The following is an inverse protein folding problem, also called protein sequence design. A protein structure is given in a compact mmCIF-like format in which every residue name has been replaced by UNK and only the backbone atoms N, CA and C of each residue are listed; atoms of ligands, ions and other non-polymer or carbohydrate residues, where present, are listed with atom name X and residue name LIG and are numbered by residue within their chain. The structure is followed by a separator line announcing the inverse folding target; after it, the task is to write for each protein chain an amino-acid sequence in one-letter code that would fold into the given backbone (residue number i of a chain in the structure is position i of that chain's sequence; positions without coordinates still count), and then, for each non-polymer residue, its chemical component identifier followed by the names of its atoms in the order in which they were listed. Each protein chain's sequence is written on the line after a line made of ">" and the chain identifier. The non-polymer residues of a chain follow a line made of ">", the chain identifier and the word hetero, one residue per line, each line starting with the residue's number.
data_IF_031025530936
#
_entry.id   IF_031025530936
#
_cell.length_a   1.000
_cell.length_b   1.000
_cell.length_c   1.000
_cell.angle_alpha   90.00
_cell.angle_beta   90.00
_cell.angle_gamma   90.00
#
_symmetry.space_group_name_H-M   'P 1'
#
loop_
_entity.id
_entity.type
_entity.pdbx_description
1 polymer ?
#
# COMPACT_ATOMS: atom_id res chain seq x y z
N UNK A 1 14.08 1.94 -7.68
CA UNK A 1 13.04 0.90 -7.52
C UNK A 1 13.43 -0.29 -8.19
N UNK A 2 14.01 -0.34 -9.72
CA UNK A 2 14.98 -1.84 -10.07
C UNK A 2 16.37 -2.10 -9.47
N UNK A 3 17.04 -0.82 -9.18
CA UNK A 3 18.10 -1.33 -8.53
C UNK A 3 17.86 -1.73 -7.07
N UNK A 4 17.14 -1.02 -6.17
CA UNK A 4 16.41 -1.48 -5.09
C UNK A 4 15.84 -3.31 -5.05
N UNK A 5 15.56 -3.48 -6.22
CA UNK A 5 15.16 -5.02 -6.35
C UNK A 5 15.75 -5.97 -6.34
N UNK A 6 17.25 -5.61 -7.10
CA UNK A 6 18.32 -6.34 -7.45
C UNK A 6 19.10 -6.01 -6.33
N UNK A 7 19.01 -5.37 -5.05
CA UNK A 7 19.86 -5.31 -3.76
C UNK A 7 19.19 -6.45 -3.20
N UNK A 8 17.90 -6.41 -2.81
CA UNK A 8 17.39 -6.89 -2.00
C UNK A 8 16.88 -8.64 -2.28
N UNK A 9 17.39 -9.05 -3.97
CA UNK A 9 17.77 -10.14 -4.29
C UNK A 9 18.74 -10.77 -4.56
N UNK A 10 20.36 -9.91 -4.38
CA UNK A 10 21.65 -10.40 -4.24
C UNK A 10 22.51 -10.69 -2.67
N UNK A 11 21.27 -10.15 -1.97
CA UNK A 11 21.75 -10.33 -0.26
C UNK A 11 22.06 -12.31 -0.45
N UNK A 12 23.24 -12.56 -0.23
CA UNK A 12 23.45 -14.08 0.29
C UNK A 12 24.10 -14.10 1.26
N UNK A 13 23.94 -14.90 2.36
CA UNK A 13 24.80 -15.45 3.58
C UNK A 13 26.19 -15.32 3.06
N UNK A 14 26.81 -14.71 3.29
CA UNK A 14 28.42 -14.25 3.92
C UNK A 14 28.02 -14.97 5.51
N UNK A 15 28.81 -16.59 5.89
CA UNK A 15 29.04 -16.86 7.44
C UNK A 15 27.55 -17.29 8.15
N UNK A 16 26.56 -17.53 7.25
CA UNK A 16 25.57 -17.94 8.12
C UNK A 16 25.30 -17.39 8.98
N UNK A 17 25.03 -15.96 8.47
CA UNK A 17 23.56 -15.00 9.37
C UNK A 17 22.69 -15.00 7.87
N UNK A 18 21.39 -15.17 8.41
CA UNK A 18 20.44 -15.16 7.99
C UNK A 18 20.19 -14.28 6.45
N UNK A 19 19.57 -14.94 5.21
CA UNK A 19 19.47 -14.64 3.99
C UNK A 19 18.43 -12.70 4.00
N UNK A 20 19.40 -11.89 3.93
CA UNK A 20 18.83 -10.62 4.25
C UNK A 20 18.06 -10.38 2.92
N UNK A 21 16.41 -11.06 2.64
CA UNK A 21 15.84 -10.47 1.80
C UNK A 21 15.25 -8.87 1.85
N UNK A 22 15.95 -8.06 1.91
CA UNK A 22 15.13 -6.62 2.21
C UNK A 22 16.29 -5.96 1.68
N UNK A 23 15.82 -4.49 0.82
CA UNK A 23 16.76 -2.93 1.06
C UNK A 23 15.83 -1.77 0.80
N UNK A 24 16.86 -1.08 1.18
CA UNK A 24 15.96 0.69 1.54
C UNK A 24 17.04 1.20 0.75
N UNK A 25 15.90 2.37 -0.12
CA UNK A 25 16.73 3.70 -0.53
C UNK A 25 16.20 5.02 -0.75
N UNK A 26 16.97 5.95 0.09
CA UNK A 26 16.35 7.11 0.21
C UNK A 26 17.08 8.28 -1.13
N UNK A 27 16.19 8.82 -1.55
CA UNK A 27 16.48 9.57 -2.90
C UNK A 27 15.70 10.54 -2.58
N UNK A 28 16.39 11.54 -2.76
CA UNK A 28 15.46 13.31 -3.17
C UNK A 28 14.71 13.37 -4.11
N UNK A 29 13.40 13.07 -3.64
CA UNK A 29 12.68 13.70 -4.32
C UNK A 29 11.89 14.77 -5.15
N UNK A 30 12.08 16.13 -3.82
CA UNK A 30 12.16 17.28 -4.27
C UNK A 30 13.36 18.32 -3.71
N UNK A 31 13.80 19.57 -3.50
CA UNK A 31 14.25 19.87 -2.63
C UNK A 31 14.43 20.36 -1.49
N UNK A 32 13.05 19.90 -0.76
CA UNK A 32 12.63 19.61 0.19
C UNK A 32 11.88 18.60 1.04
N UNK A 33 12.01 17.59 0.07
CA UNK A 33 11.45 16.46 0.47
C UNK A 33 12.11 14.77 -0.31
N UNK A 34 12.15 14.17 0.59
CA UNK A 34 12.81 12.65 0.65
C UNK A 34 11.87 11.64 0.01
N UNK A 35 12.11 11.12 -0.81
CA UNK A 35 11.39 9.85 -0.78
C UNK A 35 12.14 8.23 -0.13
N UNK A 36 11.51 7.62 0.58
CA UNK A 36 12.21 6.11 1.20
C UNK A 36 11.03 5.13 0.68
N UNK A 37 11.82 4.65 0.27
CA UNK A 37 12.07 3.53 -0.30
C UNK A 37 12.02 2.18 0.31
N UNK A 38 11.33 0.95 0.24
CA UNK A 38 11.53 -0.43 0.92
C UNK A 38 11.27 -1.73 -0.09
N UNK A 39 11.69 -2.53 -0.08
CA UNK A 39 11.36 -3.50 -0.90
C UNK A 39 11.69 -5.04 -0.23
N UNK A 40 11.01 -6.03 0.45
CA UNK A 40 11.49 -7.30 1.00
C UNK A 40 10.74 -8.32 -0.02
N UNK A 41 11.60 -9.13 0.40
CA UNK A 41 11.00 -11.06 0.14
C UNK A 41 10.98 -11.76 1.24
N UNK A 42 9.80 -13.17 0.71
CA UNK A 42 10.23 -13.74 2.25
C UNK A 42 11.45 -14.66 1.80
N UNK A 43 12.00 -15.28 2.99
CA UNK A 43 13.31 -15.68 2.96
C UNK A 43 13.28 -17.24 2.33
N UNK A 44 12.47 -17.84 2.06
CA UNK A 44 12.41 -18.96 1.36
C UNK A 44 12.71 -18.68 -0.76
N UNK A 45 12.24 -17.44 -1.11
CA UNK A 45 12.95 -16.96 -2.13
C UNK A 45 14.09 -17.43 -2.46
N UNK A 46 14.38 -18.20 -3.97
CA UNK A 46 15.80 -17.65 -4.91
C UNK A 46 15.16 -16.37 -5.07
N UNK A 47 16.71 -15.78 -5.38
CA UNK A 47 17.32 -14.43 -6.07
C UNK A 47 16.39 -14.11 -6.72
N UNK A 48 16.18 -14.90 -8.14
CA UNK A 48 15.91 -14.67 -9.66
C UNK A 48 13.86 -14.40 -8.60
N UNK A 49 13.66 -15.47 -7.97
CA UNK A 49 11.98 -15.65 -8.02
C UNK A 49 11.80 -13.72 -6.90
N UNK A 50 12.57 -13.68 -6.05
CA UNK A 50 12.54 -12.29 -4.99
C UNK A 50 12.49 -10.95 -6.23
N UNK A 51 13.43 -11.33 -6.96
CA UNK A 51 13.66 -10.16 -8.42
C UNK A 51 12.21 -9.82 -8.61
N UNK A 52 11.40 -10.80 -9.51
CA UNK A 52 10.37 -10.98 -9.97
C UNK A 52 9.21 -10.57 -9.72
N UNK A 53 8.99 -11.31 -7.91
CA UNK A 53 8.36 -10.57 -6.92
C UNK A 53 8.02 -9.00 -7.08
N UNK A 54 8.94 -8.20 -6.68
CA UNK A 54 9.51 -7.08 -7.07
C UNK A 54 8.97 -6.56 -7.62
N UNK A 55 9.24 -6.77 -8.79
CA UNK A 55 9.14 -6.20 -10.69
C UNK A 55 7.44 -6.64 -10.77
N UNK A 56 7.06 -7.40 -9.98
CA UNK A 56 5.02 -7.81 -10.43
C UNK A 56 4.57 -6.28 -9.00
N UNK A 57 5.25 -6.33 -7.99
CA UNK A 57 4.91 -5.46 -7.20
C UNK A 57 4.93 -4.41 -7.62
N UNK A 58 6.19 -3.74 -8.13
CA UNK A 58 6.53 -2.29 -8.65
C UNK A 58 5.66 -2.17 -9.87
N UNK A 59 5.05 -2.58 -10.53
CA UNK A 59 4.19 -3.06 -11.85
C UNK A 59 2.68 -2.64 -11.78
N UNK A 60 2.47 -2.55 -10.37
CA UNK A 60 1.00 -2.56 -9.87
C UNK A 60 0.79 -1.62 -8.86
N UNK A 61 1.69 -0.69 -9.06
CA UNK A 61 2.08 0.61 -7.90
C UNK A 61 1.31 1.66 -9.15
N UNK A 62 1.12 1.74 -10.51
CA UNK A 62 0.06 2.85 -10.74
C UNK A 62 -1.13 2.38 -10.80
N UNK A 63 -1.75 1.01 -10.50
CA UNK A 63 -3.34 0.95 -10.01
C UNK A 63 -3.33 1.04 -9.04
N UNK A 64 -2.68 0.66 -7.52
CA UNK A 64 -3.10 1.12 -6.10
C UNK A 64 -2.44 2.33 -5.67
N UNK A 65 -2.02 3.20 -6.57
CA UNK A 65 -1.07 4.27 -5.94
C UNK A 65 -0.87 5.45 -6.61
N UNK A 66 -1.47 5.82 -7.81
CA UNK A 66 -1.62 6.68 -8.54
C UNK A 66 -1.71 8.07 -8.25
N UNK A 67 -0.54 8.73 -8.30
CA UNK A 67 -0.54 10.21 -7.96
C UNK A 67 -0.60 10.48 -6.31
N UNK A 68 -0.31 9.85 -5.47
CA UNK A 68 -0.02 9.59 -4.14
C UNK A 68 0.90 9.93 -3.62
N UNK A 69 1.66 10.37 -2.46
CA UNK A 69 2.87 10.61 -2.15
C UNK A 69 3.68 9.34 -1.22
N UNK A 70 2.70 8.58 -0.91
CA UNK A 70 2.97 7.10 -0.31
C UNK A 70 2.12 5.99 -1.31
N UNK A 71 2.84 5.21 -0.80
CA UNK A 71 2.04 3.60 -1.62
C UNK A 71 2.71 2.36 -1.34
N UNK A 72 1.74 1.67 -1.35
CA UNK A 72 2.26 -0.04 -0.67
C UNK A 72 1.90 -1.30 -1.36
N UNK A 73 2.48 -1.84 -1.90
CA UNK A 73 1.70 -3.20 -2.72
C UNK A 73 2.44 -4.64 -1.93
N UNK A 74 1.23 -5.15 -1.58
CA UNK A 74 1.89 -6.47 -0.55
C UNK A 74 1.41 -7.65 -1.82
N UNK A 75 2.11 -8.62 -1.91
CA UNK A 75 2.04 -9.68 -2.46
C UNK A 75 2.28 -10.79 -1.52
N UNK A 76 2.09 -12.40 -1.42
CA UNK A 76 2.45 -13.13 -0.83
C UNK A 76 3.86 -13.38 -0.37
N UNK A 77 4.36 -13.10 -1.68
CA UNK A 77 6.35 -13.73 -1.21
C UNK A 77 6.55 -11.98 -1.15
N UNK A 78 6.20 -10.89 -1.33
CA UNK A 78 7.13 -9.63 -1.42
C UNK A 78 6.19 -8.42 -1.20
N UNK A 79 7.18 -7.58 -0.50
CA UNK A 79 6.57 -5.77 0.19
C UNK A 79 6.98 -5.50 -1.18
N UNK A 80 6.64 -4.17 -1.24
CA UNK A 80 7.25 -3.02 -1.52
C UNK A 80 6.58 -1.81 -0.98
N UNK A 81 6.88 -0.68 -0.35
CA UNK A 81 6.50 0.32 -0.12
C UNK A 81 7.38 1.64 -0.29
N UNK A 82 6.57 2.87 -0.64
CA UNK A 82 7.43 4.03 -0.67
C UNK A 82 6.34 5.03 0.33
N UNK A 83 7.65 5.63 1.01
CA UNK A 83 6.88 6.66 1.44
C UNK A 83 7.44 8.24 1.80
N UNK A 84 6.57 9.93 2.11
CA UNK A 84 7.94 10.64 1.66
C UNK A 84 8.34 10.95 3.16
N UNK A 85 8.13 10.41 4.32
CA UNK A 85 8.81 10.33 5.82
C UNK A 85 9.64 8.84 5.88
N UNK A 86 10.73 9.14 6.86
CA UNK A 86 11.01 7.65 7.11
C UNK A 86 10.32 6.80 7.89
N UNK A 87 9.92 5.59 7.49
CA UNK A 87 9.47 4.43 7.84
C UNK A 87 10.10 2.94 8.75
N UNK A 88 11.04 2.83 8.27
CA UNK A 88 12.14 1.60 8.48
C UNK A 88 13.56 2.39 9.26
N UNK A 89 13.43 1.45 10.62
CA UNK A 89 14.78 1.62 11.34
C UNK A 89 15.89 1.36 10.37
N UNK A 90 16.68 2.64 10.04
CA UNK A 90 18.37 2.35 10.02
C UNK A 90 18.58 2.04 11.19
N UNK A 91 19.58 1.11 11.55
CA UNK A 91 20.25 1.09 12.70
C UNK A 91 21.19 1.91 12.38
N UNK A 92 21.36 3.36 12.20
CA UNK A 92 22.60 4.46 12.38
C UNK A 92 23.77 3.93 13.37
N UNK A 93 24.82 3.22 12.91
CA UNK A 93 25.68 2.54 13.53
C UNK A 93 25.82 3.80 14.51
N UNK A 94 25.70 3.62 15.89
CA UNK A 94 26.06 4.07 16.88
C UNK A 94 27.18 4.75 17.07
N UNK A 95 28.03 6.16 16.34
CA UNK A 95 29.56 6.44 17.25
C UNK A 95 29.78 5.80 17.68
N UNK A 96 31.10 5.60 17.77
CA UNK A 96 31.75 4.73 19.17
C UNK A 96 31.95 5.63 20.31
N UNK A 97 31.36 4.37 21.49
CA UNK A 97 31.12 5.17 22.77
C UNK A 97 32.24 6.02 23.30
N UNK A 98 32.20 7.09 23.36
CA UNK A 98 33.27 7.89 23.96
C UNK A 98 33.92 7.46 25.05
N UNK A 99 35.24 7.68 25.55
CA UNK A 99 35.67 7.15 27.14
C UNK A 99 34.95 7.35 28.30
N UNK A 100 34.43 6.64 28.73
CA UNK A 100 33.19 7.10 30.04
C UNK A 100 34.82 7.33 31.33
N UNK A 101 35.31 8.68 31.08
CA UNK A 101 36.19 8.64 32.79
C UNK A 101 35.35 8.20 33.74
N UNK A 102 35.61 7.28 34.63
CA UNK A 102 35.06 6.90 35.78
C UNK A 102 35.22 7.50 36.94
N UNK A 103 34.45 8.02 37.86
CA UNK A 103 34.73 8.45 39.41
C UNK A 103 35.14 7.17 40.13
N UNK A 104 35.38 7.57 41.65
CA UNK A 104 35.53 6.06 42.24
C UNK A 104 34.23 5.53 43.13
N UNK A 105 34.35 4.44 43.49
CA UNK A 105 33.54 3.50 44.25
C UNK A 105 33.21 3.96 45.47
N UNK A 106 32.29 4.21 45.77
CA UNK A 106 32.14 4.20 47.76
C UNK A 106 30.72 4.00 47.94
N UNK A 107 30.63 3.18 49.39
CA UNK A 107 29.51 1.90 49.80
C UNK A 107 28.29 2.63 49.81
N UNK A 108 26.62 1.31 49.56
CA UNK A 108 25.67 1.24 49.61
C UNK A 108 25.25 2.00 51.14
N UNK A 109 24.23 2.72 50.85
CA UNK A 109 23.14 3.00 51.76
C UNK A 109 21.85 2.51 51.50
N UNK A 110 21.01 2.17 52.37
CA UNK A 110 19.54 1.40 51.89
C UNK A 110 18.44 2.34 51.52
N UNK A 111 17.69 2.35 50.82
CA UNK A 111 16.95 3.43 50.01
C UNK A 111 15.35 2.77 50.27
N UNK A 112 14.77 3.55 51.08
CA UNK A 112 13.59 3.68 51.53
C UNK A 112 12.55 3.86 50.20
N UNK A 113 11.54 2.97 49.91
CA UNK A 113 10.66 3.27 48.57
C UNK A 113 9.40 4.16 49.52
N UNK A 114 8.82 5.24 48.59
CA UNK A 114 8.18 5.91 48.98
C UNK A 114 8.16 6.65 47.22
N UNK A 115 6.88 5.78 46.62
CA UNK A 115 7.06 6.71 45.24
C UNK A 115 5.08 7.28 45.23
N UNK A 116 5.17 8.55 44.94
CA UNK A 116 3.58 9.13 45.16
C UNK A 116 2.94 8.80 43.87
N UNK A 117 1.91 8.36 43.42
CA UNK A 117 1.49 7.57 42.51
C UNK A 117 1.26 8.71 41.36
N UNK A 118 1.03 7.87 40.01
CA UNK A 118 0.27 8.79 38.54
C UNK A 118 -0.38 7.49 37.93
N UNK A 119 -1.66 7.70 38.30
CA UNK A 119 -2.19 6.59 38.02
C UNK A 119 -2.88 7.14 36.36
N UNK A 120 -2.62 6.23 35.54
CA UNK A 120 -3.01 6.07 33.87
C UNK A 120 -3.53 5.03 33.23
N UNK A 121 -4.38 4.45 33.77
CA UNK A 121 -4.92 2.87 33.04
C UNK A 121 -5.80 3.48 31.77
N UNK A 122 -5.45 4.30 31.17
CA UNK A 122 -5.82 4.11 29.99
C UNK A 122 -6.26 3.00 28.71
N UNK A 123 -7.56 2.42 29.42
CA UNK A 123 -8.23 1.48 28.82
C UNK A 123 -9.10 1.91 27.46
N UNK A 124 -8.52 2.31 26.80
CA UNK A 124 -8.96 3.03 24.89
C UNK A 124 -9.06 1.96 24.54
N UNK A 125 -10.23 1.16 24.54
CA UNK A 125 -11.58 1.12 24.47
C UNK A 125 -12.16 0.46 22.69
N UNK A 126 -12.25 -0.73 22.42
CA UNK A 126 -13.25 -0.76 21.09
C UNK A 126 -14.42 -0.31 20.66
N UNK A 127 -14.41 0.73 21.70
CA UNK A 127 -15.82 1.62 21.54
C UNK A 127 -14.92 2.63 20.47
N UNK A 128 -14.10 2.82 20.87
CA UNK A 128 -13.75 4.18 19.44
C UNK A 128 -13.82 3.70 17.99
N UNK A 129 -13.81 2.48 18.17
CA UNK A 129 -13.75 1.93 16.23
C UNK A 129 -15.14 1.61 15.86
N UNK A 130 -16.04 1.80 16.59
CA UNK A 130 -17.58 1.86 16.39
C UNK A 130 -18.04 2.95 15.91
N UNK A 131 -17.27 3.69 16.99
CA UNK A 131 -17.84 5.61 16.16
C UNK A 131 -17.30 5.46 15.09
N UNK A 132 -16.03 5.17 14.42
CA UNK A 132 -16.04 5.57 13.15
C UNK A 132 -16.26 4.88 12.31
N UNK A 133 -16.77 3.45 11.97
CA UNK A 133 -16.85 2.43 11.72
C UNK A 133 -18.31 2.46 11.01
N UNK A 134 -19.03 3.11 12.20
CA UNK A 134 -20.65 3.21 11.80
C UNK A 134 -20.74 4.59 10.38
N UNK A 135 -20.31 5.41 10.90
CA UNK A 135 -20.26 6.75 10.19
C UNK A 135 -19.66 6.34 8.73
N UNK A 136 -18.91 5.63 8.82
CA UNK A 136 -17.99 5.35 7.71
C UNK A 136 -18.97 4.54 6.58
N UNK A 137 -19.43 3.67 7.30
CA UNK A 137 -20.18 2.35 6.25
C UNK A 137 -21.68 3.09 6.02
N UNK A 138 -21.93 4.05 6.47
CA UNK A 138 -23.27 4.60 6.23
C UNK A 138 -23.09 5.89 5.27
N UNK A 139 -22.17 6.09 5.41
CA UNK A 139 -21.44 7.13 4.40
C UNK A 139 -21.39 6.57 3.20
N UNK A 140 -20.73 5.36 3.32
CA UNK A 140 -20.31 5.03 1.51
C UNK A 140 -21.24 4.03 1.05
N UNK A 141 -22.19 3.82 2.08
CA UNK A 141 -23.98 3.49 1.74
C UNK A 141 -24.66 4.62 0.87
N UNK A 142 -24.67 5.10 1.82
CA UNK A 142 -25.31 6.48 1.07
C UNK A 142 -24.66 7.65 -0.28
N UNK A 143 -23.51 7.27 -0.26
CA UNK A 143 -22.30 7.87 -1.49
C UNK A 143 -22.61 7.03 -2.81
N UNK A 144 -22.68 5.43 -2.35
CA UNK A 144 -22.97 4.03 -3.62
C UNK A 144 -24.42 4.64 -4.29
N UNK A 145 -25.56 4.55 -3.03
CA UNK A 145 -26.95 4.79 -3.39
C UNK A 145 -27.28 5.99 -4.41
N UNK A 146 -26.96 7.08 -3.67
CA UNK A 146 -26.78 8.56 -4.40
C UNK A 146 -25.79 8.62 -6.28
N UNK A 147 -24.84 8.05 -6.03
CA UNK A 147 -24.10 8.07 -7.57
C UNK A 147 -24.86 7.05 -8.30
N UNK A 148 -25.56 5.83 -7.73
CA UNK A 148 -26.11 4.98 -8.49
C UNK A 148 -27.55 5.57 -9.38
N UNK A 149 -27.96 6.24 -8.51
CA UNK A 149 -29.77 7.38 -8.53
C UNK A 149 -29.09 7.89 -9.46
N UNK A 150 -28.28 9.03 -9.73
CA UNK A 150 -27.34 9.78 -10.35
C UNK A 150 -27.14 9.32 -11.87
N UNK A 151 -26.74 8.19 -11.60
CA UNK A 151 -26.31 7.40 -12.93
C UNK A 151 -27.09 6.77 -13.68
N UNK A 152 -28.71 5.90 -12.82
CA UNK A 152 -29.59 5.74 -13.75
C UNK A 152 -30.45 6.98 -13.91
N UNK A 153 -30.57 8.03 -13.06
CA UNK A 153 -31.08 9.38 -13.37
C UNK A 153 -30.14 9.73 -15.45
N UNK A 154 -29.64 9.77 -15.35
CA UNK A 154 -28.35 10.16 -16.73
C UNK A 154 -28.74 8.91 -17.54
N UNK A 155 -28.44 7.77 -17.25
CA UNK A 155 -29.32 6.74 -18.02
C UNK A 155 -30.55 6.84 -18.76
N UNK A 156 -32.11 7.27 -17.73
CA UNK A 156 -32.82 7.46 -18.23
C UNK A 156 -33.33 8.86 -18.75
N UNK A 157 -32.45 9.79 -18.98
CA UNK A 157 -32.66 11.10 -19.56
C UNK A 157 -32.05 11.00 -20.53
N UNK A 158 -31.10 9.86 -20.43
CA UNK A 158 -29.75 9.72 -22.31
C UNK A 158 -31.09 8.81 -23.17
N UNK A 159 -32.01 8.03 -22.44
CA UNK A 159 -32.90 6.91 -22.85
C UNK A 159 -34.38 8.07 -23.86
N UNK A 160 -34.64 8.91 -22.71
CA UNK A 160 -35.92 9.90 -23.48
C UNK A 160 -35.03 10.69 -24.46
N UNK A 161 -33.98 10.58 -24.75
CA UNK A 161 -33.71 11.78 -25.77
C UNK A 161 -33.19 10.86 -27.09
N UNK A 162 -33.56 9.42 -27.04
CA UNK A 162 -33.28 8.80 -28.46
C UNK A 162 -34.62 9.09 -29.61
N UNK A 163 -34.14 9.59 -30.48
CA UNK A 163 -34.91 9.69 -31.67
C UNK A 163 -34.95 8.66 -31.88
N UNK A 164 -36.83 8.32 -31.86
CA UNK A 164 -37.50 6.67 -32.87
C UNK A 164 -37.19 6.88 -34.65
N UNK A 165 -36.25 6.56 -35.11
CA UNK A 165 -35.96 7.01 -36.22
C UNK A 165 -34.54 6.13 -36.95
N UNK A 166 -34.55 4.77 -37.23
CA UNK A 166 -33.76 4.13 -38.06
C UNK A 166 -33.87 2.70 -37.25
N UNK A 167 -34.17 2.14 -36.28
CA UNK A 167 -33.93 0.66 -36.23
C UNK A 167 -34.98 -0.36 -37.14
N UNK A 168 -35.92 0.74 -37.78
CA UNK A 168 -36.64 -0.15 -38.58
C UNK A 168 -35.85 -0.60 -39.80
N UNK A 169 -34.96 0.24 -40.84
CA UNK A 169 -34.51 -0.23 -41.70
C UNK A 169 -33.31 -1.03 -41.92
N UNK A 170 -32.69 -1.50 -41.36
CA UNK A 170 -31.26 -2.35 -41.19
C UNK A 170 -31.89 -3.51 -40.61
N UNK A 171 -33.06 -3.85 -40.13
CA UNK A 171 -33.67 -5.12 -39.93
C UNK A 171 -34.23 -5.57 -40.95
N UNK A 172 -34.79 -5.01 -41.40
CA UNK A 172 -35.49 -5.32 -42.48
C UNK A 172 -34.60 -5.83 -44.05
N UNK A 173 -33.35 -5.11 -43.87
CA UNK A 173 -32.64 -5.64 -45.15
C UNK A 173 -31.68 -6.68 -44.60
N UNK A 174 -31.33 -6.90 -43.33
CA UNK A 174 -30.97 -8.36 -42.82
C UNK A 174 -31.39 -9.65 -43.24
N UNK A 175 -32.75 -9.00 -42.94
CA UNK A 175 -33.87 -10.44 -43.84
C UNK A 175 -33.98 -10.98 -45.16
N UNK A 176 -33.84 -9.83 -45.65
CA UNK A 176 -34.42 -9.93 -47.06
C UNK A 176 -32.57 -10.65 -47.65
N UNK A 177 -32.19 -10.12 -46.78
CA UNK A 177 -30.41 -11.21 -47.55
C UNK A 177 -30.42 -12.20 -46.88
N UNK A 178 -31.05 -12.50 -45.98
CA UNK A 178 -30.74 -14.39 -45.79
C UNK A 178 -32.13 -14.89 -46.93
N UNK A 179 -33.54 -14.32 -46.95
CA UNK A 179 -34.38 -15.19 -47.54
C UNK A 179 -34.03 -15.34 -49.73
N UNK A 180 -33.33 -14.35 -50.22
CA UNK A 180 -32.60 -14.66 -51.15
C UNK A 180 -31.54 -15.42 -51.34
N UNK A 181 -30.90 -16.06 -50.34
CA UNK A 181 -30.07 -16.98 -50.54
C UNK A 181 -30.30 -18.34 -50.43
N UNK A 182 -32.07 -18.76 -50.29
CA UNK A 182 -32.34 -19.97 -50.32
C UNK A 182 -33.00 -20.42 -51.42
N UNK A 183 -33.09 -19.61 -52.68
CA UNK A 183 -33.73 -19.86 -53.68
C UNK A 183 -32.83 -20.13 -54.71
N UNK A 184 -31.61 -20.70 -54.17
CA UNK A 184 -30.58 -20.64 -55.51
C UNK A 184 -30.00 -21.82 -55.63
#
# INVERSE_FOLDING_TARGET
>A
MDDLATRASNDQSANGQYVKRFATEEANFTSFQSLYGLVQCTPDLSGADCNRCIRVAIGLLPSCCNGKQGGRVLLPSCNIRYEVYPFYHTVATAPPPSPILRPPLHPLAPSYSTSPGGQGKGRTSSVTIIIIVVPVVVSVVLFSILCYCFLSRKTRKKYNDIPEENVGNEIVQSLQFDLATIEA
#
